data_IF_438026009556
#
_entry.id   IF_438026009556
#
_cell.length_a   1.000
_cell.length_b   1.000
_cell.length_c   1.000
_cell.angle_alpha   90.00
_cell.angle_beta   90.00
_cell.angle_gamma   90.00
#
_symmetry.space_group_name_H-M   'P 1'
#
loop_
_entity.id
_entity.type
_entity.pdbx_description
1 polymer ?
#
# COMPACT_ATOMS: atom_id res chain seq x y z
N UNK A 1 0.45 -63.94 -16.94
CA UNK A 1 -0.28 -63.10 -16.18
C UNK A 1 0.14 -61.92 -15.64
N UNK A 2 -0.24 -60.42 -16.26
CA UNK A 2 0.31 -59.35 -16.27
C UNK A 2 0.91 -59.19 -15.52
N UNK A 3 2.07 -58.22 -15.59
CA UNK A 3 2.92 -57.83 -13.87
C UNK A 3 1.77 -56.56 -13.02
N UNK A 4 2.05 -56.65 -11.64
CA UNK A 4 1.61 -55.99 -10.97
C UNK A 4 1.56 -54.91 -11.09
N UNK A 5 1.43 -53.35 -11.30
CA UNK A 5 1.48 -51.86 -11.36
C UNK A 5 1.77 -51.45 -10.30
N UNK A 6 2.74 -50.89 -9.46
CA UNK A 6 2.64 -50.64 -7.84
C UNK A 6 2.26 -49.08 -7.69
N UNK A 7 1.63 -48.41 -7.13
CA UNK A 7 1.25 -47.22 -6.88
C UNK A 7 2.26 -46.18 -6.99
N UNK A 8 2.47 -44.81 -7.08
CA UNK A 8 3.40 -44.52 -6.76
C UNK A 8 3.01 -43.92 -5.09
N UNK A 9 4.80 -43.61 -4.22
CA UNK A 9 4.12 -42.95 -2.88
C UNK A 9 5.58 -42.63 -2.61
N UNK A 10 5.16 -41.82 -1.44
CA UNK A 10 6.23 -41.12 -1.14
C UNK A 10 6.38 -39.67 -1.54
N UNK A 11 5.01 -38.99 -1.81
CA UNK A 11 4.95 -37.76 -2.30
C UNK A 11 4.60 -36.67 -1.02
N UNK A 12 5.31 -35.91 -1.31
CA UNK A 12 5.69 -34.62 -0.22
C UNK A 12 4.73 -33.38 -0.36
N UNK A 13 4.32 -32.92 0.51
CA UNK A 13 3.15 -31.86 -0.04
C UNK A 13 4.24 -30.50 0.86
N UNK A 14 4.13 -29.14 0.70
CA UNK A 14 4.34 -28.32 1.48
C UNK A 14 3.77 -27.66 2.82
N UNK A 15 2.24 -28.10 2.94
CA UNK A 15 1.36 -28.13 4.05
C UNK A 15 0.85 -29.24 4.49
N UNK A 16 1.74 -29.01 5.98
CA UNK A 16 1.30 -30.61 6.79
C UNK A 16 -0.49 -30.99 6.77
N UNK A 17 -1.54 -30.19 6.69
CA UNK A 17 -2.33 -31.07 6.05
C UNK A 17 -2.99 -31.43 4.65
N UNK A 18 -2.16 -30.85 4.09
CA UNK A 18 -2.27 -31.47 2.49
C UNK A 18 -1.27 -32.97 2.40
N UNK A 19 -0.31 -32.58 3.23
CA UNK A 19 0.51 -34.22 3.46
C UNK A 19 -0.24 -35.22 3.78
N UNK A 20 -0.71 -34.90 4.71
CA UNK A 20 -1.58 -35.94 5.87
C UNK A 20 -2.85 -36.64 4.85
N UNK A 21 -3.36 -36.13 3.79
CA UNK A 21 -4.50 -36.42 3.19
C UNK A 21 -3.69 -37.36 1.78
N UNK A 22 -2.74 -37.30 1.55
CA UNK A 22 -1.76 -37.76 0.10
C UNK A 22 -1.16 -38.98 0.95
N UNK A 23 -1.11 -39.03 2.55
CA UNK A 23 -0.66 -40.17 3.10
C UNK A 23 -1.25 -41.05 3.49
N UNK A 24 -2.71 -41.02 3.75
CA UNK A 24 -3.83 -41.48 3.93
C UNK A 24 -4.08 -42.05 2.92
N UNK A 25 -4.69 -41.64 1.11
CA UNK A 25 -4.72 -42.06 0.07
C UNK A 25 -3.38 -42.80 -0.62
N UNK A 26 -1.81 -42.73 -0.51
CA UNK A 26 -1.24 -43.44 -0.25
C UNK A 26 -0.96 -44.60 0.35
N UNK A 27 -1.84 -44.64 1.70
CA UNK A 27 -1.86 -46.01 2.20
C UNK A 27 -2.97 -46.91 2.48
N UNK A 28 -4.17 -46.53 1.94
CA UNK A 28 -5.37 -47.03 1.19
C UNK A 28 -4.96 -47.48 -0.15
N UNK A 29 -4.35 -47.40 -0.70
CA UNK A 29 -3.77 -47.77 -2.25
C UNK A 29 -2.46 -48.83 -1.87
N UNK A 30 -1.95 -49.11 -0.93
CA UNK A 30 -0.95 -49.98 -0.53
C UNK A 30 -1.58 -51.04 -0.17
N UNK A 31 -2.21 -50.72 0.85
CA UNK A 31 -3.57 -51.57 1.69
C UNK A 31 -4.25 -52.48 0.79
N UNK A 32 -4.77 -51.61 -0.10
CA UNK A 32 -5.83 -52.58 -1.25
C UNK A 32 -5.09 -53.60 -2.08
N UNK A 33 -3.79 -53.53 -2.61
CA UNK A 33 -2.71 -54.27 -3.11
C UNK A 33 -1.84 -55.17 -2.35
N UNK A 34 -2.12 -54.83 -0.82
CA UNK A 34 -1.32 -56.13 0.21
C UNK A 34 -2.39 -57.20 0.33
N UNK A 35 -3.25 -56.70 0.48
CA UNK A 35 -4.28 -58.05 0.42
C UNK A 35 -4.11 -58.87 -1.29
N UNK A 36 -3.61 -58.62 -2.02
CA UNK A 36 -3.43 -59.51 -2.92
C UNK A 36 -1.95 -60.42 -3.26
N UNK A 37 -0.28 -59.87 -2.87
CA UNK A 37 0.76 -59.93 -2.89
C UNK A 37 1.21 -59.34 -1.48
N UNK A 38 2.40 -60.04 -0.87
CA UNK A 38 3.36 -58.84 -0.19
C UNK A 38 3.95 -57.93 -1.12
N UNK A 39 4.47 -56.38 -0.11
CA UNK A 39 4.83 -55.12 -0.48
C UNK A 39 6.43 -55.48 -0.70
N UNK A 40 6.70 -55.21 -1.32
CA UNK A 40 8.24 -55.42 -1.67
C UNK A 40 8.89 -53.89 -1.00
N UNK A 41 10.20 -54.10 -0.48
CA UNK A 41 10.78 -52.98 0.23
C UNK A 41 10.73 -51.69 -0.28
N UNK A 42 10.87 -52.12 -1.57
CA UNK A 42 11.60 -50.70 -2.44
C UNK A 42 10.07 -49.59 -2.76
N UNK A 43 9.28 -50.30 -2.35
CA UNK A 43 8.18 -49.28 -2.23
C UNK A 43 7.62 -48.85 -0.91
N UNK A 44 7.88 -49.54 0.30
CA UNK A 44 7.67 -49.13 1.37
C UNK A 44 8.80 -47.61 1.72
N UNK A 45 9.76 -48.35 1.32
CA UNK A 45 11.12 -47.19 1.85
C UNK A 45 10.51 -45.46 1.60
N UNK A 46 10.56 -44.96 0.15
CA UNK A 46 9.78 -43.47 0.24
C UNK A 46 8.41 -43.66 0.91
N UNK A 47 7.74 -44.45 1.15
CA UNK A 47 6.57 -43.83 2.15
C UNK A 47 6.44 -43.80 3.09
N UNK A 48 7.96 -44.65 3.95
CA UNK A 48 8.41 -44.43 5.08
C UNK A 48 9.21 -42.96 5.49
N UNK A 49 9.67 -42.14 4.31
CA UNK A 49 10.63 -41.14 4.15
C UNK A 49 9.68 -40.00 4.63
N UNK A 50 8.48 -40.53 3.68
CA UNK A 50 7.15 -39.35 3.27
C UNK A 50 6.74 -39.24 4.72
N UNK A 51 6.33 -40.46 5.71
CA UNK A 51 5.71 -40.33 7.00
C UNK A 51 6.61 -39.88 7.71
N UNK A 52 7.40 -39.96 7.73
CA UNK A 52 8.96 -39.18 8.77
C UNK A 52 8.57 -37.65 8.32
N UNK A 53 8.92 -36.99 7.06
CA UNK A 53 8.72 -35.80 6.78
C UNK A 53 7.47 -35.03 7.05
N UNK A 54 6.56 -35.87 7.32
CA UNK A 54 4.95 -35.63 7.62
C UNK A 54 5.31 -35.05 9.21
N UNK A 55 5.63 -36.19 9.96
CA UNK A 55 6.01 -36.14 11.23
C UNK A 55 6.89 -35.06 11.73
N UNK A 56 7.78 -34.81 10.84
CA UNK A 56 8.26 -32.99 11.18
C UNK A 56 8.08 -32.05 10.87
N UNK A 57 7.32 -32.23 10.54
CA UNK A 57 6.13 -31.05 9.85
C UNK A 57 4.93 -30.69 10.90
N UNK A 58 4.36 -31.28 11.03
CA UNK A 58 3.72 -31.51 12.40
C UNK A 58 4.36 -31.30 13.90
N UNK A 59 5.23 -31.53 14.18
CA UNK A 59 6.70 -31.25 15.60
C UNK A 59 6.31 -29.54 15.02
N UNK A 60 7.28 -29.24 13.87
CA UNK A 60 7.34 -28.01 13.72
C UNK A 60 6.23 -26.79 13.74
N UNK A 61 5.06 -27.30 14.00
CA UNK A 61 3.55 -26.07 13.97
C UNK A 61 4.21 -25.70 15.27
N UNK A 62 3.90 -24.26 15.58
CA UNK A 62 4.06 -23.76 16.67
C UNK A 62 3.21 -23.86 17.76
N UNK A 63 3.22 -23.94 18.83
CA UNK A 63 2.29 -23.84 19.61
C UNK A 63 1.12 -22.70 19.84
N UNK A 64 0.21 -23.01 20.39
CA UNK A 64 -0.45 -21.85 20.63
C UNK A 64 0.14 -20.64 21.67
N UNK A 65 0.71 -21.57 22.31
CA UNK A 65 1.36 -20.27 23.69
C UNK A 65 2.24 -19.35 22.50
N UNK A 66 2.96 -20.07 21.95
CA UNK A 66 4.75 -19.37 20.88
C UNK A 66 3.54 -18.33 19.87
N UNK A 67 2.25 -18.92 19.26
CA UNK A 67 1.88 -17.92 18.66
C UNK A 67 1.40 -16.84 19.45
N UNK A 68 0.72 -17.03 20.61
CA UNK A 68 0.41 -16.03 21.34
C UNK A 68 1.56 -14.82 21.65
N UNK A 69 2.78 -15.52 22.00
CA UNK A 69 3.86 -14.75 22.65
C UNK A 69 4.43 -13.94 21.44
N UNK A 70 4.14 -14.41 20.44
CA UNK A 70 4.73 -13.45 19.02
C UNK A 70 3.96 -12.58 18.94
N UNK A 71 2.42 -12.80 18.50
CA UNK A 71 1.80 -12.16 18.42
C UNK A 71 1.53 -10.20 19.63
N UNK A 72 1.90 -11.20 20.68
CA UNK A 72 2.21 -9.99 21.93
C UNK A 72 3.37 -9.77 21.56
N UNK A 73 4.35 -10.31 21.28
CA UNK A 73 6.12 -9.19 21.18
C UNK A 73 5.53 -8.27 19.64
N UNK A 74 5.18 -9.31 18.32
CA UNK A 74 4.99 -8.17 17.72
C UNK A 74 3.78 -7.06 17.55
N UNK A 75 3.08 -6.97 18.67
CA UNK A 75 2.55 -5.49 18.85
C UNK A 75 2.75 -4.92 20.02
N UNK A 76 4.00 -5.44 20.71
CA UNK A 76 4.85 -4.79 22.02
C UNK A 76 5.64 -3.15 20.55
N UNK A 77 6.71 -3.83 19.84
CA UNK A 77 7.22 -3.06 18.94
C UNK A 77 6.95 -1.67 18.18
N UNK A 78 5.56 -1.92 17.73
CA UNK A 78 4.93 -0.69 17.49
C UNK A 78 4.43 0.26 18.19
N UNK A 79 3.98 -0.36 19.51
CA UNK A 79 3.56 0.43 20.60
C UNK A 79 4.50 1.33 21.29
N UNK A 80 5.97 0.92 21.64
CA UNK A 80 7.74 0.98 21.53
C UNK A 80 7.96 2.52 20.84
N UNK A 81 7.47 2.09 19.26
CA UNK A 81 7.48 3.15 18.23
C UNK A 81 6.67 4.37 18.21
N UNK A 82 5.40 4.05 18.82
CA UNK A 82 4.70 5.20 18.86
C UNK A 82 4.45 6.25 20.33
N UNK A 83 5.43 5.20 21.28
CA UNK A 83 5.64 6.15 22.46
C UNK A 83 7.01 7.28 22.11
N UNK A 84 8.19 6.66 21.48
CA UNK A 84 9.32 7.09 21.05
C UNK A 84 8.76 8.16 20.19
N UNK A 85 7.70 7.85 18.92
CA UNK A 85 7.32 8.96 18.06
C UNK A 85 6.70 10.41 18.68
N UNK A 86 5.76 9.90 19.83
CA UNK A 86 5.17 10.86 20.57
C UNK A 86 6.17 11.88 21.86
N UNK A 87 7.47 11.14 22.24
CA UNK A 87 8.22 11.60 22.83
C UNK A 87 8.69 12.84 21.85
N UNK A 88 9.53 12.33 20.87
CA UNK A 88 9.57 13.35 19.60
C UNK A 88 9.28 14.51 19.49
N UNK A 89 7.89 14.20 18.91
CA UNK A 89 6.78 15.06 18.81
C UNK A 89 6.85 16.26 19.67
N UNK A 90 6.95 15.53 20.69
CA UNK A 90 6.41 16.97 22.25
C UNK A 90 7.69 17.70 22.51
N UNK A 91 8.67 16.96 21.90
CA UNK A 91 10.48 17.60 22.02
C UNK A 91 10.22 19.10 21.02
N UNK A 92 10.27 18.20 20.14
CA UNK A 92 10.30 19.15 18.93
C UNK A 92 9.08 20.61 19.12
N UNK A 93 7.71 20.35 19.83
CA UNK A 93 7.18 20.62 19.95
C UNK A 93 7.27 22.15 20.99
N UNK A 94 8.14 21.61 21.90
CA UNK A 94 8.93 22.22 23.35
C UNK A 94 9.69 23.50 22.70
N UNK A 95 10.72 22.69 21.35
CA UNK A 95 11.66 23.86 21.16
C UNK A 95 11.86 24.44 19.60
N UNK A 96 10.90 25.63 20.07
CA UNK A 96 10.51 26.62 19.11
C UNK A 96 11.40 27.92 19.16
N UNK A 97 12.59 28.59 18.89
CA UNK A 97 13.49 29.68 18.70
C UNK A 97 12.87 29.93 17.52
N UNK A 98 13.00 31.37 17.26
CA UNK A 98 12.58 32.11 16.25
C UNK A 98 14.03 32.49 15.47
N UNK A 99 13.87 32.57 13.94
CA UNK A 99 14.58 33.06 13.43
C UNK A 99 16.09 32.58 13.35
N UNK A 100 16.42 31.61 11.61
CA UNK A 100 17.46 31.36 11.26
C UNK A 100 17.91 30.14 10.73
N UNK A 101 17.90 30.09 9.23
CA UNK A 101 18.18 28.88 8.31
C UNK A 101 19.72 28.46 8.61
N UNK A 102 20.14 27.01 9.06
CA UNK A 102 21.59 26.80 9.02
C UNK A 102 21.20 25.17 8.74
N UNK A 103 22.02 25.58 7.75
CA UNK A 103 22.22 23.75 7.08
C UNK A 103 22.96 23.02 7.71
N UNK A 104 22.93 22.06 7.97
CA UNK A 104 23.91 20.88 8.55
C UNK A 104 23.34 19.26 7.65
N UNK A 105 23.92 18.87 7.14
CA UNK A 105 24.45 17.53 6.98
C UNK A 105 26.04 16.71 7.42
N UNK A 106 25.63 15.84 7.60
CA UNK A 106 25.10 14.57 7.11
C UNK A 106 24.51 13.47 7.49
N UNK A 107 23.48 12.95 7.44
CA UNK A 107 22.86 11.78 7.96
C UNK A 107 23.71 10.80 7.21
N UNK A 108 24.03 9.67 8.02
CA UNK A 108 24.40 8.34 7.56
C UNK A 108 23.78 7.49 7.11
N UNK A 109 23.50 6.41 6.35
CA UNK A 109 22.62 5.55 5.51
C UNK A 109 22.16 4.67 6.92
N UNK A 110 20.74 4.59 6.66
CA UNK A 110 19.84 3.23 7.23
C UNK A 110 18.85 3.87 6.50
N UNK A 111 18.42 2.57 5.77
CA UNK A 111 17.31 2.28 4.55
C UNK A 111 16.08 1.65 5.77
N UNK A 112 15.55 2.68 6.25
CA UNK A 112 14.21 2.43 6.88
C UNK A 112 13.21 2.74 5.97
N UNK A 113 12.64 1.00 5.46
CA UNK A 113 11.28 1.13 5.26
C UNK A 113 10.50 2.47 6.14
N UNK A 114 9.90 3.01 5.22
CA UNK A 114 9.11 4.00 5.89
C UNK A 114 7.68 3.18 5.70
N UNK A 115 6.94 2.32 6.39
CA UNK A 115 5.98 1.70 6.74
C UNK A 115 5.24 2.24 7.33
N UNK A 116 4.42 3.11 6.75
CA UNK A 116 3.20 3.96 7.07
C UNK A 116 2.31 2.82 8.21
N UNK A 117 2.01 3.25 9.30
CA UNK A 117 1.23 2.16 10.07
C UNK A 117 -0.74 2.27 9.59
N UNK A 118 -0.63 1.58 9.41
CA UNK A 118 -2.37 1.07 8.52
C UNK A 118 -3.22 1.21 9.99
N UNK A 119 -3.24 1.74 10.74
CA UNK A 119 -4.02 2.00 11.84
C UNK A 119 -4.86 3.11 11.93
N UNK A 120 -5.98 3.19 10.99
CA UNK A 120 -6.88 4.17 10.96
C UNK A 120 -7.28 3.62 9.09
N UNK A 121 -7.57 3.06 8.82
CA UNK A 121 -7.58 2.74 7.22
C UNK A 121 -9.20 2.65 6.46
N UNK A 122 -10.14 2.37 7.90
CA UNK A 122 -11.53 2.41 6.97
C UNK A 122 -11.70 3.80 6.59
N UNK A 123 -11.37 5.28 7.35
CA UNK A 123 -11.70 6.16 7.38
C UNK A 123 -11.05 6.99 6.48
N UNK A 124 -10.18 6.84 5.97
CA UNK A 124 -8.98 7.49 5.09
C UNK A 124 -9.65 6.88 3.38
N UNK A 125 -10.01 5.84 3.40
CA UNK A 125 -10.25 5.34 2.12
C UNK A 125 -11.92 6.19 1.67
N UNK A 126 -12.34 6.58 2.68
CA UNK A 126 -13.64 7.38 2.73
C UNK A 126 -13.77 9.02 2.75
N UNK A 127 -12.32 9.28 2.78
CA UNK A 127 -12.07 10.99 2.77
C UNK A 127 -11.86 11.57 1.04
N UNK A 128 -12.11 13.02 1.31
CA UNK A 128 -11.45 13.45 0.33
C UNK A 128 -10.94 15.11 0.71
N UNK A 129 -10.05 15.49 0.01
CA UNK A 129 -9.15 16.50 0.47
C UNK A 129 -8.89 17.09 -0.41
N UNK A 130 -9.68 18.74 -0.79
CA UNK A 130 -9.89 19.54 -1.48
C UNK A 130 -8.65 20.71 -0.52
N UNK A 131 -8.23 21.04 -1.80
CA UNK A 131 -7.08 21.97 -1.81
C UNK A 131 -7.95 23.92 -1.97
N UNK A 132 -7.99 24.78 -1.67
CA UNK A 132 -8.50 25.80 -2.09
C UNK A 132 -7.40 27.02 -1.68
N UNK A 133 -6.71 27.20 -2.83
CA UNK A 133 -5.92 28.29 -3.03
C UNK A 133 -6.52 29.90 -2.89
N UNK A 134 -7.76 30.06 -2.85
CA UNK A 134 -8.13 32.15 -3.02
C UNK A 134 -8.25 31.93 -1.64
N UNK A 135 -7.64 32.91 -1.19
CA UNK A 135 -7.37 33.39 0.23
C UNK A 135 -9.09 34.05 0.55
N UNK A 136 -9.91 34.66 -0.59
CA UNK A 136 -11.42 35.19 -0.51
C UNK A 136 -11.91 33.93 -0.03
N UNK A 137 -11.97 33.20 -0.84
CA UNK A 137 -12.75 31.52 -1.02
C UNK A 137 -12.64 30.94 0.50
N UNK A 138 -11.24 30.96 0.76
CA UNK A 138 -11.08 30.28 1.83
C UNK A 138 -12.03 31.11 3.45
N UNK A 139 -11.67 32.98 3.68
CA UNK A 139 -12.56 33.18 4.46
C UNK A 139 -13.67 33.77 4.23
N UNK A 140 -14.37 32.93 3.07
CA UNK A 140 -15.95 33.15 3.03
C UNK A 140 -16.53 31.83 3.75
N UNK A 141 -15.80 30.53 3.28
CA UNK A 141 -15.89 29.67 4.02
C UNK A 141 -15.82 29.17 5.50
N UNK A 142 -14.76 29.85 6.31
CA UNK A 142 -14.59 30.44 7.40
C UNK A 142 -16.18 30.53 7.97
N UNK A 143 -16.79 31.79 7.25
CA UNK A 143 -17.81 32.41 7.89
C UNK A 143 -19.03 31.16 7.86
N UNK A 144 -19.56 30.16 7.57
CA UNK A 144 -19.97 28.86 6.95
C UNK A 144 -19.96 27.98 8.21
N UNK A 145 -21.06 27.23 8.83
CA UNK A 145 -20.50 26.27 9.58
C UNK A 145 -20.48 24.67 8.41
N UNK A 146 -20.27 24.05 9.27
CA UNK A 146 -20.08 22.64 8.94
C UNK A 146 -20.77 22.18 7.53
N UNK A 147 -22.24 22.11 8.50
CA UNK A 147 -23.58 21.96 7.80
C UNK A 147 -23.74 22.87 6.31
N UNK A 148 -23.57 23.94 6.47
CA UNK A 148 -23.59 25.05 4.93
C UNK A 148 -23.05 24.45 4.34
N UNK A 149 -21.26 24.24 4.37
CA UNK A 149 -20.96 23.61 3.57
C UNK A 149 -21.03 22.44 3.04
N UNK A 150 -21.49 21.08 3.57
CA UNK A 150 -21.98 19.66 3.21
C UNK A 150 -23.14 20.56 2.40
N UNK A 151 -24.17 21.42 2.52
CA UNK A 151 -25.04 21.85 1.80
C UNK A 151 -25.23 22.23 0.44
N UNK A 152 -24.10 23.12 0.46
CA UNK A 152 -23.61 24.06 -0.43
C UNK A 152 -22.80 22.95 -1.50
N UNK A 153 -22.24 21.89 -1.12
CA UNK A 153 -21.75 20.80 -2.05
C UNK A 153 -22.69 20.09 -2.39
N UNK A 154 -23.87 19.61 -1.82
CA UNK A 154 -24.96 19.00 -1.99
C UNK A 154 -25.62 19.47 -3.21
N UNK A 155 -26.17 21.06 -2.86
CA UNK A 155 -26.46 21.75 -3.98
C UNK A 155 -25.71 21.53 -5.25
N UNK A 156 -24.36 21.77 -5.26
CA UNK A 156 -23.72 21.75 -6.72
C UNK A 156 -23.44 20.45 -7.17
N UNK A 157 -23.74 19.50 -6.18
CA UNK A 157 -23.51 18.07 -7.28
C UNK A 157 -25.36 17.96 -7.54
N UNK A 158 -26.30 18.55 -6.83
CA UNK A 158 -28.00 18.26 -7.30
C UNK A 158 -28.31 18.53 -8.79
N UNK A 159 -27.49 19.92 -8.80
CA UNK A 159 -27.30 21.06 -9.88
C UNK A 159 -27.05 20.35 -11.17
N UNK A 160 -26.16 19.24 -11.20
CA UNK A 160 -25.75 18.07 -12.32
C UNK A 160 -26.25 17.06 -12.28
N UNK A 161 -27.30 16.72 -12.80
CA UNK A 161 -27.76 15.43 -13.38
C UNK A 161 -27.38 14.12 -13.07
N UNK A 162 -25.99 14.48 -13.41
CA UNK A 162 -25.37 13.23 -13.54
C UNK A 162 -24.73 13.14 -12.20
N UNK A 163 -24.14 13.49 -11.22
CA UNK A 163 -24.13 13.73 -9.95
C UNK A 163 -25.22 13.60 -8.66
N UNK A 164 -26.45 13.60 -9.22
CA UNK A 164 -27.17 13.75 -7.93
C UNK A 164 -27.35 12.48 -7.11
N UNK A 165 -26.32 11.51 -7.05
CA UNK A 165 -27.05 10.03 -6.57
C UNK A 165 -25.36 10.54 -5.78
N UNK A 166 -24.56 11.24 -5.95
CA UNK A 166 -23.69 11.63 -5.11
C UNK A 166 -23.77 12.53 -3.89
N UNK A 167 -25.00 13.50 -4.50
CA UNK A 167 -25.61 14.41 -3.55
C UNK A 167 -25.52 13.68 -1.82
N UNK A 168 -26.25 12.25 -1.85
CA UNK A 168 -26.60 11.60 -0.72
C UNK A 168 -25.29 11.05 0.28
N UNK A 169 -24.13 10.76 -0.78
CA UNK A 169 -23.52 9.94 -0.44
C UNK A 169 -22.17 10.80 0.47
N UNK A 170 -22.32 11.85 0.19
CA UNK A 170 -21.31 13.34 1.32
C UNK A 170 -22.03 13.09 2.68
N UNK A 171 -21.22 12.66 3.45
CA UNK A 171 -21.64 12.43 4.90
C UNK A 171 -21.53 13.94 5.60
N UNK A 172 -20.62 14.26 5.87
CA UNK A 172 -20.01 15.53 6.39
C UNK A 172 -18.84 16.32 5.42
N UNK A 173 -18.83 17.96 5.77
CA UNK A 173 -17.62 18.28 4.81
C UNK A 173 -17.00 19.33 6.10
N UNK A 174 -16.26 19.66 6.17
CA UNK A 174 -15.46 20.41 7.21
C UNK A 174 -14.10 21.48 6.82
N UNK A 175 -13.56 22.53 7.24
CA UNK A 175 -12.96 23.26 6.90
C UNK A 175 -11.69 23.21 8.14
N UNK A 176 -10.40 22.91 8.01
CA UNK A 176 -9.60 22.66 7.99
C UNK A 176 -8.75 24.25 8.47
N UNK A 177 -7.84 24.20 9.50
CA UNK A 177 -7.11 25.08 9.86
C UNK A 177 -6.33 25.95 8.88
N UNK A 178 -5.55 24.65 8.36
CA UNK A 178 -5.30 25.53 6.64
C UNK A 178 -5.87 26.07 5.68
N UNK A 179 -6.52 25.99 5.73
CA UNK A 179 -8.22 26.78 5.04
C UNK A 179 -8.37 25.62 3.86
N UNK A 180 -7.98 24.17 3.63
CA UNK A 180 -8.44 23.27 2.84
C UNK A 180 -9.16 22.89 3.39
N UNK A 181 -10.15 21.77 2.66
CA UNK A 181 -11.39 20.96 3.05
C UNK A 181 -11.85 19.64 3.09
N UNK A 182 -12.07 19.55 4.05
CA UNK A 182 -12.11 17.36 4.05
C UNK A 182 -13.38 17.05 3.79
N UNK A 183 -13.95 16.29 2.87
CA UNK A 183 -15.34 15.80 2.70
C UNK A 183 -15.03 14.44 3.02
N UNK A 184 -16.76 13.98 3.84
CA UNK A 184 -16.62 12.42 4.36
C UNK A 184 -17.63 12.00 3.38
N UNK A 185 -17.05 10.71 2.83
CA UNK A 185 -18.31 10.29 1.93
C UNK A 185 -18.81 8.60 2.93
N UNK A 186 -19.78 8.59 2.50
CA UNK A 186 -20.74 7.25 2.74
C UNK A 186 -19.58 5.89 2.36
N UNK A 187 -19.51 5.80 0.88
CA UNK A 187 -18.44 4.73 0.35
C UNK A 187 -17.11 5.14 -0.37
N UNK A 188 -16.50 4.09 -0.54
CA UNK A 188 -14.89 3.87 -1.28
C UNK A 188 -15.87 4.98 -3.19
N UNK A 189 -16.62 4.19 -3.75
CA UNK A 189 -17.09 4.31 -4.72
C UNK A 189 -17.87 5.96 -4.90
N UNK A 190 -18.28 6.45 -3.87
CA UNK A 190 -18.31 7.47 -3.83
C UNK A 190 -17.31 8.44 -3.62
N UNK A 191 -16.85 7.94 -3.14
CA UNK A 191 -15.03 9.12 -3.40
C UNK A 191 -14.46 9.32 -4.54
N UNK A 192 -13.96 7.97 -5.48
CA UNK A 192 -13.66 7.88 -6.55
C UNK A 192 -14.52 8.72 -7.68
N UNK A 193 -16.22 8.57 -7.55
CA UNK A 193 -16.79 9.46 -8.73
C UNK A 193 -16.64 10.90 -7.86
N UNK A 194 -16.57 11.05 -6.75
CA UNK A 194 -16.32 12.49 -6.36
C UNK A 194 -15.44 13.40 -6.75
N UNK A 195 -14.16 12.30 -7.00
CA UNK A 195 -13.07 12.98 -7.71
C UNK A 195 -12.87 12.92 -9.17
N UNK A 196 -13.62 11.72 -10.13
CA UNK A 196 -14.15 11.75 -11.16
C UNK A 196 -14.31 13.00 -11.66
N UNK A 197 -15.52 13.59 -11.22
CA UNK A 197 -15.93 15.07 -11.73
C UNK A 197 -15.52 15.98 -10.84
N UNK A 198 -14.65 17.40 -11.61
CA UNK A 198 -14.48 18.03 -11.19
C UNK A 198 -15.32 19.82 -11.07
N UNK A 199 -16.61 20.14 -11.41
CA UNK A 199 -17.34 20.52 -12.10
C UNK A 199 -17.67 21.34 -10.31
N UNK A 200 -18.13 20.89 -9.33
CA UNK A 200 -18.61 20.94 -7.95
C UNK A 200 -17.28 21.64 -7.60
N UNK A 201 -16.00 21.82 -7.32
CA UNK A 201 -15.02 22.25 -6.82
C UNK A 201 -15.45 23.90 -6.70
N UNK A 202 -16.09 24.19 -8.26
CA UNK A 202 -16.21 25.76 -8.59
C UNK A 202 -16.42 26.37 -7.23
N UNK A 203 -18.03 25.82 -6.83
CA UNK A 203 -18.52 25.93 -5.53
C UNK A 203 -17.93 26.34 -4.28
N UNK A 204 -16.43 25.52 -4.25
CA UNK A 204 -15.63 25.85 -3.11
C UNK A 204 -14.25 27.00 -3.41
N UNK A 205 -14.32 27.46 -4.14
CA UNK A 205 -13.29 28.39 -5.07
C UNK A 205 -13.08 28.31 -6.13
N UNK A 206 -12.23 29.59 -7.29
CA UNK A 206 -11.96 29.19 -8.52
C UNK A 206 -10.81 28.52 -8.82
N UNK A 207 -9.70 28.25 -7.70
CA UNK A 207 -8.74 27.61 -7.62
C UNK A 207 -9.04 26.46 -6.55
N UNK A 208 -9.79 25.86 -6.67
CA UNK A 208 -10.28 24.61 -5.83
C UNK A 208 -10.04 23.35 -6.38
N UNK A 209 -8.83 22.76 -6.01
CA UNK A 209 -8.61 21.53 -6.38
C UNK A 209 -8.44 20.59 -5.68
N UNK A 210 -8.58 19.46 -5.97
CA UNK A 210 -8.39 17.51 -5.19
C UNK A 210 -7.47 17.92 -5.42
N UNK A 211 -7.39 17.05 -3.48
CA UNK A 211 -5.77 16.72 -3.65
C UNK A 211 -5.70 15.30 -4.04
N UNK A 212 -4.86 14.77 -4.69
CA UNK A 212 -4.83 13.54 -5.58
C UNK A 212 -3.23 13.15 -4.26
N UNK A 213 -3.22 12.05 -4.04
CA UNK A 213 -2.45 11.90 -3.07
C UNK A 213 -1.31 11.16 -3.21
N UNK A 214 -0.48 11.90 -3.72
CA UNK A 214 0.84 11.10 -4.66
C UNK A 214 1.77 11.00 -3.45
N UNK A 215 2.92 10.09 -3.18
CA UNK A 215 3.77 9.84 -2.81
C UNK A 215 5.31 9.96 -3.56
N UNK A 216 6.36 10.43 -2.84
CA UNK A 216 7.49 10.78 -3.61
C UNK A 216 8.33 9.08 -3.16
N UNK A 217 8.70 8.76 -4.38
CA UNK A 217 9.83 7.62 -4.42
C UNK A 217 11.03 8.62 -4.86
N UNK A 218 12.28 8.23 -3.71
CA UNK A 218 13.29 8.11 -4.22
C UNK A 218 14.35 7.35 -4.64
N UNK A 219 15.46 7.35 -5.98
CA UNK A 219 16.32 6.38 -6.22
C UNK A 219 17.24 7.00 -6.40
N UNK A 220 17.74 6.20 -5.95
CA UNK A 220 19.32 6.56 -6.18
C UNK A 220 20.41 5.44 -7.09
N UNK A 221 21.70 5.73 -7.24
CA UNK A 221 22.65 5.29 -8.13
C UNK A 221 22.16 5.09 -9.61
N UNK A 222 21.14 6.15 -10.05
CA UNK A 222 20.53 6.26 -11.54
C UNK A 222 21.39 7.39 -12.46
N UNK A 223 22.23 7.06 -13.07
CA UNK A 223 23.00 7.89 -14.15
C UNK A 223 22.39 8.91 -14.61
N UNK A 224 23.17 10.06 -15.10
CA UNK A 224 22.58 11.46 -15.37
C UNK A 224 22.08 11.42 -16.43
N UNK A 225 23.01 10.90 -17.32
CA UNK A 225 22.79 11.08 -18.55
C UNK A 225 21.67 9.62 -19.20
N UNK A 226 20.78 8.77 -18.23
CA UNK A 226 20.04 8.07 -19.00
C UNK A 226 18.69 8.19 -18.75
N UNK A 227 18.75 9.52 -17.81
CA UNK A 227 17.22 9.99 -17.73
C UNK A 227 17.14 11.66 -18.24
N UNK A 228 16.72 11.61 -19.03
CA UNK A 228 15.84 12.54 -19.69
C UNK A 228 14.64 13.41 -18.65
N UNK A 229 14.87 14.09 -17.98
CA UNK A 229 14.03 14.88 -17.23
C UNK A 229 12.94 16.07 -17.94
N UNK A 230 13.38 16.63 -18.57
CA UNK A 230 12.98 17.90 -19.75
C UNK A 230 11.86 17.08 -20.61
N UNK A 231 11.57 15.46 -20.99
CA UNK A 231 10.67 14.91 -21.60
C UNK A 231 10.01 14.14 -20.60
N UNK A 232 9.23 14.52 -19.61
CA UNK A 232 8.90 14.25 -18.76
C UNK A 232 7.86 12.83 -19.07
N UNK A 233 7.28 12.86 -20.44
CA UNK A 233 5.87 11.90 -20.96
C UNK A 233 6.87 10.26 -21.41
N UNK A 234 7.74 10.80 -22.32
CA UNK A 234 8.71 9.66 -22.66
C UNK A 234 9.67 8.96 -21.33
N UNK A 235 9.87 9.77 -20.49
CA UNK A 235 10.74 8.99 -19.27
C UNK A 235 9.83 8.23 -18.29
N UNK A 236 8.47 8.74 -18.10
CA UNK A 236 7.24 8.28 -17.41
C UNK A 236 7.09 6.87 -17.72
N UNK A 237 6.85 6.99 -19.24
CA UNK A 237 6.21 6.04 -20.19
C UNK A 237 7.39 5.00 -19.93
N UNK A 238 8.66 4.89 -20.05
CA UNK A 238 9.96 4.59 -20.38
C UNK A 238 9.67 3.37 -18.78
N UNK A 239 10.01 3.75 -17.83
CA UNK A 239 10.22 3.58 -16.25
C UNK A 239 8.71 2.82 -16.14
N UNK A 240 7.61 3.52 -16.50
CA UNK A 240 6.77 2.27 -16.72
C UNK A 240 6.59 0.91 -17.19
N UNK A 241 6.91 0.92 -18.60
CA UNK A 241 7.34 -0.35 -19.13
C UNK A 241 8.29 -1.01 -18.49
N UNK A 242 9.29 -0.61 -18.63
CA UNK A 242 10.59 -1.21 -17.51
C UNK A 242 9.49 -2.00 -16.15
N UNK A 243 9.32 -1.42 -15.55
CA UNK A 243 8.35 -1.84 -14.59
C UNK A 243 6.84 -2.29 -14.04
N UNK A 244 6.55 -2.58 -15.19
CA UNK A 244 5.75 -3.34 -15.59
C UNK A 244 5.05 -4.38 -14.93
N UNK A 245 6.16 -5.20 -15.03
CA UNK A 245 6.17 -7.01 -14.42
C UNK A 245 6.02 -7.06 -12.69
N UNK A 246 6.21 -5.53 -12.27
CA UNK A 246 6.28 -5.30 -10.58
C UNK A 246 5.20 -4.53 -10.38
N UNK A 247 5.48 -3.57 -10.79
CA UNK A 247 4.04 -2.54 -10.51
C UNK A 247 3.33 -2.51 -11.45
N UNK A 248 2.23 -2.96 -11.33
CA UNK A 248 0.71 -3.07 -12.06
C UNK A 248 -0.07 -1.55 -11.36
N UNK A 249 -0.76 -1.27 -12.46
CA UNK A 249 -2.10 0.09 -12.04
C UNK A 249 -1.54 1.23 -11.29
N UNK A 250 -0.03 1.44 -11.26
CA UNK A 250 0.49 2.66 -11.00
C UNK A 250 0.89 4.21 -11.93
N UNK A 251 -0.10 4.87 -11.80
CA UNK A 251 0.47 6.21 -12.59
C UNK A 251 1.44 7.38 -12.05
N UNK A 252 2.87 7.93 -12.90
CA UNK A 252 3.67 9.05 -12.34
C UNK A 252 3.18 9.50 -12.46
N UNK A 253 2.87 10.49 -12.35
CA UNK A 253 2.81 12.45 -11.91
C UNK A 253 3.78 12.91 -12.74
N UNK A 254 5.12 12.77 -11.91
CA UNK A 254 6.36 13.72 -12.35
C UNK A 254 7.73 13.38 -11.49
N UNK A 255 8.57 13.59 -12.89
CA UNK A 255 10.07 12.84 -12.93
C UNK A 255 10.94 13.47 -12.31
N UNK A 256 11.69 14.04 -11.50
CA UNK A 256 12.57 14.98 -11.54
C UNK A 256 13.98 15.10 -10.81
N UNK A 257 15.24 15.22 -10.60
CA UNK A 257 16.51 15.41 -10.27
C UNK A 257 16.03 16.27 -8.65
N UNK A 258 16.87 15.84 -7.57
CA UNK A 258 16.42 16.37 -5.84
C UNK A 258 17.61 17.44 -5.90
N UNK A 259 18.39 18.10 -7.42
CA UNK A 259 19.08 19.03 -7.07
C UNK A 259 19.10 19.48 -8.96
N UNK A 260 19.15 20.79 -8.83
CA UNK A 260 19.02 21.71 -9.89
C UNK A 260 20.40 21.19 -10.69
N UNK A 261 19.97 20.68 -12.34
CA UNK A 261 20.85 20.10 -13.31
C UNK A 261 21.65 21.15 -14.05
N UNK A 262 22.90 21.31 -13.33
CA UNK A 262 23.82 22.07 -13.81
C UNK A 262 24.56 21.15 -15.07
N UNK A 263 24.97 22.05 -15.98
CA UNK A 263 25.05 21.76 -17.26
C UNK A 263 26.71 20.55 -17.06
N UNK A 264 27.49 20.84 -16.16
CA UNK A 264 28.96 20.11 -15.68
C UNK A 264 28.52 19.02 -15.19
N UNK A 265 27.38 18.94 -15.13
CA UNK A 265 26.96 17.13 -14.54
C UNK A 265 26.88 15.73 -15.02
N UNK A 266 27.07 15.87 -16.30
CA UNK A 266 26.50 14.93 -17.00
C UNK A 266 26.83 13.16 -17.00
N UNK A 267 28.14 13.48 -16.20
CA UNK A 267 28.74 11.87 -15.91
C UNK A 267 28.72 12.15 -14.77
N UNK A 268 28.00 12.66 -13.89
CA UNK A 268 28.29 12.48 -12.46
C UNK A 268 26.99 11.48 -12.14
N UNK A 269 27.33 10.77 -10.87
CA UNK A 269 25.97 9.68 -10.22
C UNK A 269 25.36 11.28 -9.33
N UNK A 270 24.60 11.22 -9.75
CA UNK A 270 23.54 12.36 -8.99
C UNK A 270 23.04 11.39 -7.74
N UNK A 271 23.53 11.75 -6.26
CA UNK A 271 22.77 11.08 -5.50
C UNK A 271 21.85 10.24 -5.58
N UNK A 272 20.66 11.25 -6.20
CA UNK A 272 19.03 10.85 -5.74
C UNK A 272 18.12 11.19 -6.69
N UNK A 273 17.36 10.47 -7.52
CA UNK A 273 16.33 10.99 -7.87
C UNK A 273 14.91 11.08 -7.28
N UNK A 274 13.60 11.67 -7.65
CA UNK A 274 12.56 11.95 -6.99
C UNK A 274 11.44 11.59 -8.13
N UNK A 275 10.79 10.80 -7.95
CA UNK A 275 9.70 10.45 -8.73
C UNK A 275 8.38 10.21 -7.95
N UNK A 276 7.07 10.78 -8.32
CA UNK A 276 6.07 10.94 -8.16
C UNK A 276 5.13 9.90 -8.19
N UNK A 277 4.89 8.98 -7.74
CA UNK A 277 3.70 7.82 -8.07
C UNK A 277 2.32 8.28 -7.36
N UNK A 278 1.35 8.42 -8.27
CA UNK A 278 -0.64 8.23 -7.47
C UNK A 278 -0.61 6.94 -7.91
N UNK A 279 -1.54 6.13 -6.67
CA UNK A 279 -2.55 5.57 -6.13
C UNK A 279 -3.46 5.07 -6.90
N UNK A 280 -4.00 4.71 -8.73
CA UNK A 280 -4.67 4.17 -8.89
C UNK A 280 -4.98 2.89 -8.63
N UNK A 281 -6.12 2.42 -7.76
CA UNK A 281 -6.43 1.26 -7.53
C UNK A 281 -7.14 0.18 -8.36
N UNK A 282 -6.60 -0.40 -8.85
CA UNK A 282 -7.60 -1.19 -10.17
C UNK A 282 -8.37 -2.72 -9.28
N UNK A 283 -9.51 -2.50 -9.64
CA UNK A 283 -10.52 -3.45 -8.92
C UNK A 283 -9.95 -4.31 -9.56
N UNK A 284 -10.14 -5.65 -8.42
CA UNK A 284 -10.32 -7.16 -8.62
C UNK A 284 -11.47 -7.32 -8.29
N UNK A 285 -12.23 -8.01 -9.35
CA UNK A 285 -13.85 -8.29 -9.26
C UNK A 285 -13.53 -9.75 -8.31
#
# INVERSE_FOLDING_TARGET
>A
MSPIKWPEVGKVAPHYLEHSIILLDEAAKLQAIARQKPIPFNVINPFIDSLTEYVKKTREQPTMQELLIDIRNGFKEPRDIHEKVTIIKQSCDNTRPDGSLKYYSPFTETTSNINIPKTTSRHLDREIKVKVRDSHSIQALRRLTEKDIKERIAQALMADSTTTNLASQVTAAKQLKSGDIIIYTSTIEGVEALKGKREWLSTLGTKAEVLEETYGVLVHGVPVSRVNVNNQAQIIEQIKMENNCIIKGMEMKFVGWLSPQNDSKQESFLPHCRIYQTRTREHGN
#
